data_IF_480958018724
#
_entry.id   IF_480958018724
#
_cell.length_a   1.000
_cell.length_b   1.000
_cell.length_c   1.000
_cell.angle_alpha   90.00
_cell.angle_beta   90.00
_cell.angle_gamma   90.00
#
_symmetry.space_group_name_H-M   'P 1'
#
loop_
_entity.id
_entity.type
_entity.pdbx_description
1 polymer ?
#
# COMPACT_ATOMS: atom_id res chain seq x y z
N UNK A 1 8.05 -4.38 9.57
CA UNK A 1 7.54 -5.29 8.47
C UNK A 1 6.68 -6.47 9.60
N UNK A 2 5.58 -7.20 8.97
CA UNK A 2 4.85 -8.22 9.59
C UNK A 2 4.20 -9.21 8.30
N UNK A 3 4.56 -10.51 9.11
CA UNK A 3 4.16 -11.59 8.22
C UNK A 3 2.71 -11.42 7.64
N UNK A 4 2.55 -12.31 6.33
CA UNK A 4 0.95 -12.18 6.19
C UNK A 4 0.50 -13.10 7.28
N UNK A 5 0.45 -13.73 7.68
CA UNK A 5 -0.18 -14.57 8.79
C UNK A 5 -0.26 -13.36 9.69
N UNK A 6 0.71 -12.45 10.43
CA UNK A 6 0.47 -12.19 11.29
C UNK A 6 -0.68 -10.82 11.48
N UNK A 7 -0.81 -10.31 10.30
CA UNK A 7 -2.02 -9.38 9.46
C UNK A 7 -2.85 -10.11 9.15
N UNK A 8 -3.40 -11.50 8.91
CA UNK A 8 -4.79 -12.33 8.79
C UNK A 8 -4.69 -12.71 10.34
N UNK A 9 -4.00 -12.10 11.17
CA UNK A 9 -4.64 -12.82 12.68
C UNK A 9 -5.23 -11.06 13.49
N UNK A 10 -4.64 -10.34 12.94
CA UNK A 10 -5.06 -9.01 13.02
C UNK A 10 -6.57 -8.79 12.53
N UNK A 11 -7.49 -9.38 12.12
CA UNK A 11 -8.05 -9.44 11.39
C UNK A 11 -8.12 -8.89 9.60
N UNK A 12 -7.04 -8.13 8.99
CA UNK A 12 -6.58 -7.75 8.05
C UNK A 12 -6.89 -8.95 6.83
N UNK A 13 -7.25 -8.48 5.17
CA UNK A 13 -7.75 -9.50 4.52
C UNK A 13 -7.39 -8.51 3.29
N UNK A 14 -6.15 -8.90 2.48
CA UNK A 14 -6.06 -8.73 1.16
C UNK A 14 -7.25 -8.36 0.36
N UNK A 15 -7.25 -7.32 -0.20
CA UNK A 15 -8.52 -7.23 -1.26
C UNK A 15 -8.02 -7.72 -2.30
N UNK A 16 -6.49 -7.87 -2.85
CA UNK A 16 -6.06 -8.71 -4.01
C UNK A 16 -5.26 -10.13 -3.55
N UNK A 17 -4.46 -10.96 -4.33
CA UNK A 17 -3.99 -11.78 -4.51
C UNK A 17 -2.60 -11.19 -4.15
N UNK A 18 -1.84 -11.49 -3.06
CA UNK A 18 -0.53 -11.07 -3.00
C UNK A 18 0.23 -12.25 -3.10
N UNK A 19 0.13 -13.07 -4.02
CA UNK A 19 1.02 -14.14 -4.85
C UNK A 19 2.08 -14.27 -3.69
N UNK A 20 3.04 -14.46 -4.11
CA UNK A 20 4.05 -15.61 -2.82
C UNK A 20 4.66 -14.78 -2.01
N UNK A 21 4.00 -13.37 -1.69
CA UNK A 21 4.82 -12.45 -0.53
C UNK A 21 3.90 -12.72 0.69
N UNK A 22 5.27 -12.87 1.79
CA UNK A 22 4.99 -13.87 3.01
C UNK A 22 5.04 -12.74 4.08
N UNK A 23 5.83 -11.44 3.74
CA UNK A 23 5.68 -9.93 4.58
C UNK A 23 5.01 -8.95 3.95
N UNK A 24 4.80 -7.96 4.52
CA UNK A 24 4.18 -6.47 4.04
C UNK A 24 4.61 -5.52 5.16
N UNK A 25 4.47 -4.49 4.94
CA UNK A 25 4.29 -3.73 6.01
C UNK A 25 3.26 -3.13 6.44
N UNK A 26 2.88 -2.66 7.25
CA UNK A 26 1.63 -2.05 7.98
C UNK A 26 1.20 -0.25 7.70
N UNK A 27 0.56 -0.61 6.13
CA UNK A 27 0.33 1.34 6.26
C UNK A 27 -1.19 1.78 6.78
N UNK A 28 -1.16 2.66 7.26
CA UNK A 28 -2.37 3.08 7.93
C UNK A 28 -1.96 4.97 7.32
N UNK A 29 -3.38 5.11 6.20
CA UNK A 29 -3.51 6.39 6.49
C UNK A 29 -4.92 6.93 6.97
N UNK A 30 -5.10 8.01 7.36
CA UNK A 30 -6.27 8.84 8.08
C UNK A 30 -6.99 9.48 6.51
N UNK A 31 -8.05 8.94 6.63
CA UNK A 31 -9.46 9.04 5.12
C UNK A 31 -10.29 10.05 5.90
N UNK A 32 -10.58 11.02 7.29
CA UNK A 32 -11.38 11.58 7.79
C UNK A 32 -12.49 10.43 8.59
N UNK A 33 -13.01 10.08 8.03
CA UNK A 33 -14.12 8.87 8.55
C UNK A 33 -13.61 7.80 8.86
N UNK A 34 -12.19 7.45 9.05
CA UNK A 34 -11.33 6.40 9.63
C UNK A 34 -10.15 6.03 8.98
N UNK A 35 -9.53 4.67 8.97
CA UNK A 35 -8.11 4.36 8.82
C UNK A 35 -8.81 3.32 7.74
N UNK A 36 -7.93 3.54 6.87
CA UNK A 36 -7.13 2.51 5.41
C UNK A 36 -5.93 1.65 5.54
N UNK A 37 -6.31 0.65 5.91
CA UNK A 37 -5.07 0.15 5.74
C UNK A 37 -4.47 -0.61 4.54
N UNK A 38 -3.02 -0.41 4.24
CA UNK A 38 -2.90 -1.41 2.96
C UNK A 38 -1.25 -2.32 3.70
N UNK A 39 -1.27 -3.47 2.84
CA UNK A 39 -0.17 -4.21 3.04
C UNK A 39 0.90 -3.53 1.68
N UNK A 40 1.96 -2.76 2.72
CA UNK A 40 3.14 -2.21 1.75
C UNK A 40 4.44 -2.80 1.22
N UNK A 41 4.28 -3.53 -0.27
CA UNK A 41 4.64 -4.50 -0.47
C UNK A 41 6.04 -3.86 -0.92
N UNK A 42 7.44 -4.59 -1.35
CA UNK A 42 9.01 -4.60 -1.54
C UNK A 42 8.87 -2.83 -2.63
N UNK A 43 8.12 -3.20 -3.14
CA UNK A 43 7.95 -1.89 -4.37
C UNK A 43 7.39 -0.81 -3.84
N UNK A 44 6.39 -0.40 -2.96
CA UNK A 44 6.38 1.09 -2.21
C UNK A 44 7.61 1.35 -1.22
N UNK A 45 8.00 0.17 -0.70
CA UNK A 45 9.42 0.61 -0.09
C UNK A 45 10.45 1.45 -1.22
N UNK A 46 10.42 1.10 -2.56
CA UNK A 46 11.36 1.58 -3.15
C UNK A 46 10.79 2.84 -3.58
N UNK A 47 9.36 3.41 -3.90
CA UNK A 47 9.57 4.41 -4.67
C UNK A 47 9.62 5.55 -2.86
N UNK A 48 9.38 4.90 -1.54
CA UNK A 48 10.21 5.63 -0.35
C UNK A 48 11.40 5.83 -0.52
N UNK A 49 11.97 5.03 -0.39
CA UNK A 49 13.40 5.62 -0.99
C UNK A 49 13.89 7.07 -1.70
N UNK A 50 13.23 7.01 -2.40
CA UNK A 50 12.92 8.70 -3.24
C UNK A 50 12.63 9.86 -2.03
N UNK A 51 11.91 9.72 -1.02
CA UNK A 51 11.42 10.77 -0.46
C UNK A 51 10.79 9.46 0.99
N UNK A 52 11.37 9.44 2.43
CA UNK A 52 10.99 8.75 3.38
C UNK A 52 9.33 9.04 4.17
N UNK A 53 8.63 9.09 3.05
CA UNK A 53 7.15 9.59 3.35
C UNK A 53 6.04 8.45 3.05
N UNK A 54 5.49 7.77 3.45
CA UNK A 54 4.47 7.23 3.51
C UNK A 54 2.96 7.75 2.70
N UNK A 55 3.00 8.93 2.82
CA UNK A 55 1.71 9.68 2.53
C UNK A 55 2.69 10.00 0.33
N UNK A 56 3.58 10.89 0.63
CA UNK A 56 4.88 10.82 -0.54
C UNK A 56 4.47 9.31 -1.56
N UNK A 57 4.95 8.37 -1.25
CA UNK A 57 4.75 7.58 -1.97
C UNK A 57 3.02 6.86 -2.28
N UNK A 58 2.67 7.39 -1.94
CA UNK A 58 1.09 6.46 -2.16
C UNK A 58 0.63 7.70 -3.07
N UNK A 59 0.55 8.99 -2.55
CA UNK A 59 0.38 9.85 -3.66
C UNK A 59 0.93 9.83 -4.88
N UNK A 60 2.25 9.64 -5.18
CA UNK A 60 3.42 9.01 -6.39
C UNK A 60 2.39 8.31 -7.09
N UNK A 61 2.26 7.25 -6.34
CA UNK A 61 1.50 5.68 -7.15
C UNK A 61 0.26 6.20 -7.68
N UNK A 62 -0.27 6.46 -6.61
CA UNK A 62 -2.25 7.22 -7.05
C UNK A 62 -2.34 7.65 -8.05
N UNK A 63 -1.43 9.07 -7.79
CA UNK A 63 -1.13 10.02 -9.48
C UNK A 63 -0.57 9.44 -10.54
N UNK A 64 -0.03 8.58 -10.58
CA UNK A 64 0.58 7.69 -11.63
C UNK A 64 -0.80 7.01 -12.04
N UNK A 65 -1.44 6.37 -11.40
CA UNK A 65 -2.39 5.14 -11.46
C UNK A 65 -3.89 6.27 -12.51
N UNK A 66 -4.05 7.38 -12.14
CA UNK A 66 -5.09 8.17 -12.33
C UNK A 66 -4.93 8.34 -13.59
N UNK A 67 -3.77 9.15 -13.73
CA UNK A 67 -3.05 9.91 -15.26
C UNK A 67 -3.07 8.60 -16.20
N UNK A 68 -2.59 7.13 -15.79
CA UNK A 68 -2.43 5.93 -16.98
C UNK A 68 -4.21 6.00 -17.12
N UNK A 69 -4.98 5.79 -16.36
CA UNK A 69 -6.45 5.67 -16.83
C UNK A 69 -7.47 6.57 -17.25
N UNK A 70 -6.62 7.99 -17.06
CA UNK A 70 -7.20 9.46 -18.26
C UNK A 70 -6.74 9.32 -19.29
N UNK A 71 -5.69 8.90 -19.40
CA UNK A 71 -4.48 8.39 -20.84
C UNK A 71 -5.59 7.30 -21.81
N UNK A 72 -6.11 6.50 -21.60
CA UNK A 72 -7.30 5.21 -22.11
C UNK A 72 -8.45 5.87 -22.54
N UNK A 73 -8.97 6.98 -21.80
CA UNK A 73 -10.14 7.67 -22.72
C UNK A 73 -9.72 8.35 -23.57
#
# INVERSE_FOLDING_TARGET
RYSISQLATAGLTPQQPLGNHQQASLLRLDVGTGYQYWYGLPNFYTITRYNHSTHYAMAVWQLGQAVALARVQ
#
